data_IF_454148278104
#
_entry.id   IF_454148278104
#
_cell.length_a   1.000
_cell.length_b   1.000
_cell.length_c   1.000
_cell.angle_alpha   90.00
_cell.angle_beta   90.00
_cell.angle_gamma   90.00
#
_symmetry.space_group_name_H-M   'P 1'
#
loop_
_entity.id
_entity.type
_entity.pdbx_description
1 polymer ?
#
# COMPACT_ATOMS: atom_id res chain seq x y z
N UNK A 1 -0.05 -2.31 17.42
CA UNK A 1 -0.01 -0.67 16.64
C UNK A 1 -1.06 -0.03 17.30
N UNK A 2 -2.72 -0.87 17.56
CA UNK A 2 -3.39 -0.01 18.13
C UNK A 2 -3.17 0.39 19.65
N UNK A 3 -2.52 -0.09 20.69
CA UNK A 3 -2.32 0.10 21.59
C UNK A 3 -1.79 1.48 21.50
N UNK A 4 -0.72 1.73 21.12
CA UNK A 4 0.43 3.24 20.67
C UNK A 4 0.19 4.29 20.49
N UNK A 5 -1.43 3.88 19.21
CA UNK A 5 -2.11 5.20 18.58
C UNK A 5 -3.00 5.65 19.76
N UNK A 6 -3.68 4.86 20.56
CA UNK A 6 -4.35 4.97 21.35
C UNK A 6 -4.03 6.21 22.49
N UNK A 7 -2.34 5.60 23.21
CA UNK A 7 -2.10 6.53 23.75
C UNK A 7 -1.44 7.66 23.47
N UNK A 8 -1.57 7.68 21.91
CA UNK A 8 -0.76 8.94 21.74
C UNK A 8 -2.12 10.07 21.15
N UNK A 9 -3.09 9.62 21.03
CA UNK A 9 -4.50 9.96 20.98
C UNK A 9 -5.24 10.85 22.24
N UNK A 10 -4.72 10.00 23.81
CA UNK A 10 -5.36 9.73 24.48
C UNK A 10 -4.69 11.53 25.37
N UNK A 11 -2.86 11.22 24.87
CA UNK A 11 -2.01 12.67 24.87
C UNK A 11 -2.46 14.20 24.36
N UNK A 12 -2.86 13.92 22.90
CA UNK A 12 -3.67 14.71 21.92
C UNK A 12 -4.57 15.24 23.02
N UNK A 13 -5.63 14.57 23.28
CA UNK A 13 -7.08 15.12 23.56
C UNK A 13 -6.56 16.13 24.94
N UNK A 14 -5.52 15.18 25.97
CA UNK A 14 -5.21 15.97 27.11
C UNK A 14 -4.61 17.40 26.47
N UNK A 15 -3.88 17.52 25.71
CA UNK A 15 -3.34 18.58 25.56
C UNK A 15 -4.16 19.34 24.39
N UNK A 16 -5.19 19.24 24.85
CA UNK A 16 -6.40 20.09 23.28
C UNK A 16 -5.90 20.39 22.08
N UNK A 17 -5.10 19.22 21.45
CA UNK A 17 -4.20 19.19 20.30
C UNK A 17 -5.31 19.10 19.21
N UNK A 18 -5.55 19.72 17.89
CA UNK A 18 -6.26 19.30 16.96
C UNK A 18 -5.64 18.35 15.81
N UNK A 19 -6.62 17.61 15.56
CA UNK A 19 -5.60 16.17 15.05
C UNK A 19 -6.31 15.92 13.95
N UNK A 20 -5.78 16.08 12.69
CA UNK A 20 -5.34 16.05 11.08
C UNK A 20 -5.25 14.84 10.77
N UNK A 21 -6.46 14.25 10.13
CA UNK A 21 -5.83 12.44 9.21
C UNK A 21 -5.25 12.84 7.76
N UNK A 22 -4.10 12.94 7.70
CA UNK A 22 -3.69 12.98 6.21
C UNK A 22 -3.75 11.48 5.64
N UNK A 23 -4.56 11.01 4.27
CA UNK A 23 -4.12 10.08 3.76
C UNK A 23 -3.42 10.29 2.77
N UNK A 24 -2.04 9.77 2.61
CA UNK A 24 -1.11 9.51 1.82
C UNK A 24 -1.18 8.50 0.98
N UNK A 25 -1.32 9.18 -0.54
CA UNK A 25 -1.67 8.26 -1.17
C UNK A 25 -0.74 7.83 -1.64
N UNK A 26 0.40 8.24 -1.56
CA UNK A 26 1.67 7.90 -2.17
C UNK A 26 2.61 6.73 -1.44
N UNK A 27 2.41 6.51 -0.39
CA UNK A 27 2.82 5.78 0.90
C UNK A 27 3.01 4.35 0.67
N UNK A 28 1.85 3.60 -0.35
CA UNK A 28 1.86 2.33 -0.73
C UNK A 28 2.65 2.36 -1.88
N UNK A 29 3.15 3.19 -2.63
CA UNK A 29 3.38 3.30 -4.21
C UNK A 29 4.57 3.27 -4.57
N UNK A 30 5.49 3.91 -3.09
CA UNK A 30 6.72 3.89 -2.98
C UNK A 30 7.60 3.21 -2.35
N UNK A 31 7.22 1.86 -2.18
CA UNK A 31 7.32 1.09 -0.97
C UNK A 31 8.21 -0.06 -2.01
N UNK A 32 9.45 -0.36 -2.02
CA UNK A 32 10.29 -1.02 -2.70
C UNK A 32 9.50 -2.87 -2.44
N UNK A 33 9.81 -3.66 -3.78
CA UNK A 33 9.10 -4.82 -3.26
C UNK A 33 10.63 -5.41 -3.22
N UNK A 34 10.97 -6.02 -1.92
CA UNK A 34 12.21 -7.14 -2.58
C UNK A 34 11.78 -8.21 -3.02
N UNK A 35 10.81 -8.87 -2.85
CA UNK A 35 9.90 -10.11 -3.20
C UNK A 35 9.55 -10.05 -5.02
N UNK A 36 9.42 -11.07 -5.65
CA UNK A 36 9.19 -11.02 -7.26
C UNK A 36 7.97 -11.46 -7.13
N UNK A 37 7.21 -10.52 -7.26
CA UNK A 37 5.75 -10.23 -7.27
C UNK A 37 5.06 -10.17 -9.00
N UNK A 38 4.46 -10.52 -9.72
CA UNK A 38 3.81 -11.18 -10.91
C UNK A 38 1.91 -11.15 -10.85
N UNK A 39 2.07 -9.96 -11.67
CA UNK A 39 0.18 -9.83 -12.08
C UNK A 39 -0.35 -10.00 -13.36
N UNK A 40 -1.51 -10.29 -13.04
CA UNK A 40 -2.18 -10.79 -14.93
C UNK A 40 -2.27 -8.89 -15.08
N UNK A 41 -2.20 -8.90 -16.85
CA UNK A 41 -2.30 -7.94 -17.46
C UNK A 41 -3.88 -7.75 -17.58
N UNK A 42 -3.90 -6.07 -17.37
CA UNK A 42 -4.64 -5.20 -17.20
C UNK A 42 -5.68 -5.16 -18.35
N UNK A 43 -6.62 -5.17 -18.46
CA UNK A 43 -7.85 -5.24 -19.40
C UNK A 43 -7.37 -3.96 -20.01
N UNK A 44 -7.32 -3.47 -21.50
CA UNK A 44 -6.96 -2.58 -22.31
C UNK A 44 -5.01 -2.46 -22.54
N UNK A 45 -4.33 -3.18 -21.65
CA UNK A 45 -2.73 -3.80 -22.01
C UNK A 45 -2.64 -5.06 -22.60
N UNK A 46 -3.49 -5.89 -22.61
CA UNK A 46 -3.14 -7.29 -23.51
C UNK A 46 -3.51 -6.70 -24.77
N UNK A 47 -2.18 -7.45 -25.53
CA UNK A 47 -1.22 -7.26 -26.71
C UNK A 47 -2.05 -8.42 -27.71
N UNK A 48 -2.22 -8.42 -28.59
CA UNK A 48 -2.88 -9.68 -29.73
C UNK A 48 -0.98 -10.73 -29.65
N UNK A 49 -1.40 -11.90 -29.25
CA UNK A 49 -0.18 -12.47 -29.55
C UNK A 49 0.42 -12.48 -27.92
N UNK A 50 0.24 -11.60 -27.33
CA UNK A 50 0.89 -11.72 -25.51
C UNK A 50 0.17 -11.48 -24.78
N UNK A 51 -1.19 -12.41 -25.07
CA UNK A 51 -2.15 -12.46 -23.94
C UNK A 51 -1.78 -13.35 -22.54
N UNK A 52 -0.83 -14.28 -22.74
CA UNK A 52 -0.41 -14.79 -21.74
C UNK A 52 1.29 -14.14 -20.81
N UNK A 53 1.39 -13.21 -21.32
CA UNK A 53 2.65 -12.41 -20.17
C UNK A 53 1.96 -11.80 -18.84
N UNK A 54 2.52 -11.23 -18.00
CA UNK A 54 2.34 -11.29 -16.71
C UNK A 54 3.47 -9.90 -16.71
N UNK A 55 3.00 -8.60 -15.66
CA UNK A 55 3.39 -7.70 -15.29
C UNK A 55 4.21 -7.68 -14.13
N UNK A 56 5.04 -7.78 -14.13
CA UNK A 56 6.06 -7.75 -12.95
C UNK A 56 5.94 -6.59 -12.15
N UNK A 57 5.56 -6.24 -10.90
CA UNK A 57 5.76 -5.34 -10.07
C UNK A 57 7.07 -4.80 -9.89
N UNK A 58 7.83 -3.46 -9.88
CA UNK A 58 8.43 -2.81 -9.50
C UNK A 58 8.16 -2.35 -8.19
N UNK A 59 7.15 -1.66 -7.75
CA UNK A 59 6.50 -1.05 -6.05
C UNK A 59 5.38 -1.87 -6.00
N UNK A 60 5.84 -1.77 -5.00
CA UNK A 60 4.04 -2.26 -3.98
C UNK A 60 2.79 -1.15 -4.10
N UNK A 61 1.74 -1.49 -4.94
CA UNK A 61 0.42 -1.31 -4.89
C UNK A 61 -0.50 -1.60 -3.68
N UNK A 62 -1.31 -0.66 -3.62
CA UNK A 62 -2.35 -0.66 -2.91
C UNK A 62 -3.37 -1.75 -2.08
N UNK A 63 -3.66 -2.42 -1.53
CA UNK A 63 -4.11 -3.35 -1.02
C UNK A 63 -2.82 -4.63 -1.11
N UNK A 64 -1.75 -4.64 -1.57
CA UNK A 64 -0.92 -5.72 -1.53
C UNK A 64 -0.90 -6.44 -0.15
N UNK A 65 -1.36 -7.46 0.05
CA UNK A 65 -1.35 -8.28 1.32
C UNK A 65 0.42 -8.43 1.21
N UNK A 66 1.14 -8.17 2.52
CA UNK A 66 2.48 -8.59 2.18
C UNK A 66 2.66 -9.57 3.66
N UNK A 67 1.37 -9.19 4.23
CA UNK A 67 1.00 -10.32 5.41
C UNK A 67 0.68 -11.96 5.33
N UNK A 68 2.10 -12.45 4.91
CA UNK A 68 1.76 -13.91 5.20
C UNK A 68 3.15 -14.38 5.35
N UNK A 69 4.08 -14.07 6.28
CA UNK A 69 4.82 -14.55 7.03
C UNK A 69 4.65 -15.49 8.11
#
# INVERSE_FOLDING_TARGET
MAKSIRILLAIAVWYHYEIWQMDVKTAFVNGFIEEQIFMDQLEGFIVAGEEQKVCRLQRSIYGLKCWNR
#
